data_IF_515590071846
#
_entry.id   IF_515590071846
#
_cell.length_a   1.000
_cell.length_b   1.000
_cell.length_c   1.000
_cell.angle_alpha   90.00
_cell.angle_beta   90.00
_cell.angle_gamma   90.00
#
_symmetry.space_group_name_H-M   'P 1'
#
loop_
_entity.id
_entity.type
_entity.pdbx_description
1 polymer ?
#
# COMPACT_ATOMS: atom_id res chain seq x y z
N UNK A 1 26.52 9.39 9.51
CA UNK A 1 25.40 9.12 8.96
C UNK A 1 24.65 10.22 9.45
N UNK A 2 24.36 10.02 11.33
CA UNK A 2 23.88 10.57 12.20
C UNK A 2 24.07 11.96 11.85
N UNK A 3 25.65 12.98 12.19
CA UNK A 3 25.42 14.19 12.03
C UNK A 3 25.78 14.81 10.80
N UNK A 4 25.35 14.13 9.44
CA UNK A 4 24.92 14.67 7.94
C UNK A 4 23.57 15.44 8.23
N UNK A 5 22.67 14.30 8.66
CA UNK A 5 21.45 14.56 9.07
C UNK A 5 21.13 16.29 9.66
N UNK A 6 21.83 16.40 11.01
CA UNK A 6 21.98 17.51 11.43
C UNK A 6 22.30 18.95 10.97
N UNK A 7 23.40 18.55 10.19
CA UNK A 7 24.20 19.51 9.72
C UNK A 7 23.56 20.11 8.25
N UNK A 8 23.31 19.22 7.17
CA UNK A 8 22.55 19.75 5.87
C UNK A 8 21.12 20.48 6.10
N UNK A 9 20.70 21.19 5.14
CA UNK A 9 19.29 21.23 4.70
C UNK A 9 18.66 19.81 4.93
N UNK A 10 17.74 19.92 6.00
CA UNK A 10 17.15 18.23 6.12
C UNK A 10 15.87 18.38 4.39
N UNK A 11 15.54 19.34 4.27
CA UNK A 11 14.42 19.34 2.67
C UNK A 11 15.55 19.12 1.50
N UNK A 12 16.89 19.42 1.02
CA UNK A 12 18.02 19.12 0.16
C UNK A 12 17.91 17.85 0.73
N UNK A 13 18.04 17.29 1.77
CA UNK A 13 18.75 16.02 1.74
C UNK A 13 17.31 14.64 1.53
N UNK A 14 16.15 14.70 2.23
CA UNK A 14 14.90 14.51 2.09
C UNK A 14 15.22 14.35 -0.10
N UNK A 15 14.75 15.65 -0.55
CA UNK A 15 14.08 15.18 -1.80
C UNK A 15 15.43 14.62 -2.59
N UNK A 16 16.58 14.38 -2.36
CA UNK A 16 18.16 13.94 -2.60
C UNK A 16 17.66 12.12 -2.83
N UNK A 17 16.85 11.67 -1.70
CA UNK A 17 16.65 9.94 -1.71
C UNK A 17 15.24 10.03 -2.39
N UNK A 18 14.17 10.94 -1.85
CA UNK A 18 12.67 10.82 -2.69
C UNK A 18 13.07 10.59 -4.00
N UNK A 19 13.25 12.34 -4.80
CA UNK A 19 13.40 12.45 -5.70
C UNK A 19 14.44 11.28 -7.10
N UNK A 20 14.89 10.63 -6.51
CA UNK A 20 15.93 9.60 -7.05
C UNK A 20 14.77 7.83 -6.95
N UNK A 21 13.96 8.27 -6.74
CA UNK A 21 12.67 6.87 -6.55
C UNK A 21 12.09 6.57 -8.03
N UNK A 22 11.77 7.92 -8.75
CA UNK A 22 11.18 7.14 -10.04
C UNK A 22 9.60 7.61 -9.73
N UNK A 23 8.91 7.90 -8.23
CA UNK A 23 7.83 7.31 -7.82
C UNK A 23 6.88 8.98 -8.91
N UNK A 24 5.61 7.98 -9.66
CA UNK A 24 4.98 9.31 -10.09
C UNK A 24 3.31 9.58 -8.85
N UNK A 25 3.31 8.76 -8.09
CA UNK A 25 2.49 9.16 -6.88
C UNK A 25 2.70 8.88 -5.57
N UNK A 26 2.65 9.21 -4.70
CA UNK A 26 2.72 9.35 -3.10
C UNK A 26 1.41 8.98 -2.42
N UNK A 27 0.83 8.20 -1.81
CA UNK A 27 -0.14 7.55 -1.68
C UNK A 27 -0.06 7.66 0.02
N UNK A 28 -0.89 8.77 0.84
CA UNK A 28 -0.30 8.93 2.68
C UNK A 28 -1.18 8.78 3.09
N UNK A 29 -1.51 8.32 4.20
CA UNK A 29 -2.21 7.54 5.21
C UNK A 29 -2.23 8.83 6.16
N UNK A 30 -3.52 9.50 6.41
CA UNK A 30 -3.57 10.76 7.13
C UNK A 30 -3.42 10.33 8.41
N UNK A 31 -3.61 9.29 8.72
CA UNK A 31 -3.83 8.81 10.60
C UNK A 31 -2.27 8.63 10.92
N UNK A 32 -0.91 8.59 10.29
CA UNK A 32 0.05 8.97 11.14
C UNK A 32 1.37 9.16 9.92
N UNK A 33 1.83 10.26 10.64
CA UNK A 33 1.75 10.47 11.58
C UNK A 33 0.49 11.20 12.00
N UNK A 34 0.47 11.42 13.75
CA UNK A 34 -0.91 12.64 14.21
C UNK A 34 -0.37 13.71 13.73
N UNK A 35 -1.71 14.19 13.88
CA UNK A 35 -2.11 15.63 12.47
C UNK A 35 -1.27 16.45 13.03
N UNK A 36 -0.39 17.29 12.21
CA UNK A 36 0.36 18.36 12.73
C UNK A 36 2.16 18.07 13.11
N UNK A 37 2.07 16.42 13.47
CA UNK A 37 3.66 16.14 13.83
C UNK A 37 4.53 15.67 11.93
N UNK A 38 3.84 15.39 10.86
CA UNK A 38 4.38 15.36 10.21
C UNK A 38 4.45 16.26 8.50
N UNK A 39 5.56 15.81 7.87
CA UNK A 39 5.33 16.49 6.52
C UNK A 39 4.05 16.50 6.02
N UNK A 40 3.89 17.32 5.09
CA UNK A 40 2.10 17.81 4.58
C UNK A 40 2.73 16.92 3.58
N UNK A 41 1.33 17.00 2.70
CA UNK A 41 1.26 16.10 1.38
C UNK A 41 1.93 16.73 0.60
N UNK A 42 1.82 18.35 0.28
CA UNK A 42 2.40 19.19 -0.70
C UNK A 42 4.36 19.28 -0.53
N UNK A 43 4.63 19.00 0.58
CA UNK A 43 6.13 18.82 1.17
C UNK A 43 6.92 17.80 0.63
N UNK A 44 5.90 16.29 0.50
CA UNK A 44 6.40 15.04 0.44
C UNK A 44 6.10 15.32 -1.18
N UNK A 45 5.45 15.82 -1.77
CA UNK A 45 5.14 16.26 -3.46
C UNK A 45 5.95 16.85 -3.82
N UNK A 46 6.55 17.95 -3.16
CA UNK A 46 7.57 18.63 -3.51
C UNK A 46 8.96 17.24 -3.38
N UNK A 47 9.22 16.86 -2.21
CA UNK A 47 10.87 16.63 -2.20
C UNK A 47 10.71 15.43 -2.83
N UNK A 48 9.71 14.80 -3.81
CA UNK A 48 9.69 13.39 -4.13
C UNK A 48 9.68 14.56 -5.87
N UNK A 49 9.38 14.93 -6.12
CA UNK A 49 8.98 15.70 -7.39
C UNK A 49 7.83 15.43 -8.43
N UNK A 50 7.04 14.74 -7.19
CA UNK A 50 5.58 13.98 -8.03
C UNK A 50 4.01 14.34 -7.60
N UNK A 51 3.72 13.83 -7.61
CA UNK A 51 2.07 14.12 -7.14
C UNK A 51 1.98 13.03 -5.37
N UNK A 52 0.91 13.98 -4.94
CA UNK A 52 0.67 13.49 -3.84
C UNK A 52 -0.84 13.03 -3.63
N UNK A 53 -1.20 12.12 -2.87
CA UNK A 53 -3.06 12.50 -2.55
C UNK A 53 -2.94 11.33 -1.42
N UNK A 54 -4.41 11.49 -0.47
CA UNK A 54 -4.36 11.64 0.96
C UNK A 54 -4.80 10.07 0.89
N UNK A 55 -4.80 9.17 2.16
CA UNK A 55 -5.93 8.10 1.80
C UNK A 55 -6.32 7.98 3.53
N UNK A 56 -7.95 7.77 3.95
CA UNK A 56 -8.22 8.33 4.84
C UNK A 56 -8.52 6.88 5.49
N UNK A 57 -7.22 6.89 6.96
CA UNK A 57 -7.73 6.27 8.19
C UNK A 57 -9.02 5.85 8.62
N UNK A 58 -9.73 4.79 8.55
CA UNK A 58 -11.04 4.33 9.60
C UNK A 58 -10.77 4.55 10.85
N UNK A 59 -9.75 4.20 11.50
CA UNK A 59 -9.91 3.74 13.26
C UNK A 59 -9.54 5.39 13.69
N UNK A 60 -8.94 6.62 13.12
CA UNK A 60 -8.90 7.63 13.79
C UNK A 60 -10.49 8.57 13.61
N UNK A 61 -11.10 7.77 12.55
CA UNK A 61 -12.58 8.32 12.56
C UNK A 61 -13.76 8.39 14.03
N UNK A 62 -13.71 7.10 14.33
CA UNK A 62 -14.24 6.42 15.50
C UNK A 62 -15.65 6.50 14.94
N UNK A 63 -16.68 6.61 15.83
CA UNK A 63 -18.31 6.76 15.29
C UNK A 63 -18.37 7.63 13.80
N UNK A 64 -17.29 8.75 13.40
CA UNK A 64 -17.36 9.82 12.23
C UNK A 64 -17.13 8.79 10.86
N UNK A 65 -16.67 7.57 11.18
CA UNK A 65 -15.56 6.83 10.39
C UNK A 65 -16.60 6.57 9.16
N UNK A 66 -17.92 5.84 9.10
CA UNK A 66 -19.34 6.00 8.16
C UNK A 66 -19.27 7.30 7.28
N UNK A 67 -19.72 8.29 7.80
CA UNK A 67 -19.84 9.61 7.36
C UNK A 67 -18.60 10.11 6.33
N UNK A 68 -17.65 9.93 6.98
CA UNK A 68 -16.45 10.48 6.25
C UNK A 68 -16.35 9.47 5.51
N UNK A 69 -15.77 8.47 5.55
CA UNK A 69 -16.15 7.12 3.95
C UNK A 69 -16.64 7.21 2.74
N UNK A 70 -18.01 7.81 3.41
CA UNK A 70 -18.63 8.37 2.45
C UNK A 70 -18.79 9.43 1.42
N UNK A 71 -17.91 10.64 1.95
CA UNK A 71 -17.72 11.67 1.72
C UNK A 71 -16.14 12.06 1.09
N UNK A 72 -15.15 10.43 1.39
CA UNK A 72 -13.67 10.50 1.25
C UNK A 72 -13.59 11.14 -0.46
N UNK A 73 -13.84 10.71 -1.39
CA UNK A 73 -13.60 10.97 -3.05
C UNK A 73 -13.93 12.44 -2.87
N UNK A 74 -15.05 13.12 -2.80
CA UNK A 74 -15.18 14.18 -2.83
C UNK A 74 -14.12 15.40 -2.29
N UNK A 75 -14.01 14.88 -0.84
CA UNK A 75 -12.61 15.19 -0.28
C UNK A 75 -11.17 15.60 -1.17
N UNK A 76 -11.09 14.29 -1.71
CA UNK A 76 -9.87 14.09 -2.19
C UNK A 76 -9.40 13.21 -2.23
N UNK A 77 -9.33 12.31 -1.51
CA UNK A 77 -9.40 10.80 -0.91
C UNK A 77 -9.66 10.02 -2.19
N UNK A 78 -8.53 8.92 -1.96
CA UNK A 78 -8.16 7.40 -3.29
C UNK A 78 -8.58 6.46 -2.56
N UNK A 79 -8.52 6.53 -1.15
CA UNK A 79 -8.59 4.97 -0.50
C UNK A 79 -8.95 5.65 0.86
N UNK A 80 -9.14 4.29 1.47
CA UNK A 80 -9.37 4.37 2.46
C UNK A 80 -8.40 2.81 2.79
N UNK A 81 -7.93 3.37 4.18
CA UNK A 81 -7.63 2.15 5.36
C UNK A 81 -7.58 2.00 6.28
N UNK A 82 -7.37 0.81 7.04
CA UNK A 82 -8.00 -0.07 8.14
C UNK A 82 -6.55 -0.75 8.64
N UNK A 83 -6.26 -0.22 9.73
CA UNK A 83 -5.12 -1.15 10.86
C UNK A 83 -5.90 -2.20 11.86
N UNK A 84 -6.69 -2.61 11.26
CA UNK A 84 -7.68 -3.64 12.25
C UNK A 84 -7.15 -4.78 13.21
N UNK A 85 -6.37 -4.97 12.00
CA UNK A 85 -5.03 -5.98 12.75
C UNK A 85 -4.53 -5.60 13.95
N UNK A 86 -4.02 -4.62 14.45
CA UNK A 86 -3.85 -3.94 15.41
C UNK A 86 -5.16 -3.50 16.64
N UNK A 87 -5.85 -3.18 15.72
CA UNK A 87 -7.06 -3.46 16.75
C UNK A 87 -8.22 -4.71 17.14
N UNK A 88 -7.70 -5.75 17.36
CA UNK A 88 -8.05 -6.70 17.67
C UNK A 88 -8.07 -7.75 16.93
N UNK A 89 -7.87 -7.25 15.64
CA UNK A 89 -7.62 -8.56 14.39
C UNK A 89 -8.24 -8.53 13.20
N UNK A 90 -7.61 -9.39 12.42
CA UNK A 90 -8.49 -9.51 10.98
C UNK A 90 -9.85 -9.96 10.98
N UNK A 91 -9.98 -11.08 12.31
CA UNK A 91 -10.94 -12.02 12.33
C UNK A 91 -11.72 -11.23 13.14
N UNK A 92 -11.78 -10.35 13.44
CA UNK A 92 -13.03 -8.91 14.46
C UNK A 92 -12.68 -7.87 14.11
N UNK A 93 -12.89 -7.43 12.63
CA UNK A 93 -13.10 -6.23 12.52
C UNK A 93 -14.11 -5.25 13.06
N UNK A 94 -13.97 -3.98 13.35
CA UNK A 94 -14.76 -3.58 14.40
C UNK A 94 -15.90 -3.05 13.58
N UNK A 95 -16.84 -2.64 14.39
CA UNK A 95 -18.24 -2.45 13.80
C UNK A 95 -18.35 -1.17 12.92
N UNK A 96 -17.36 -0.48 13.79
CA UNK A 96 -17.19 1.25 12.81
C UNK A 96 -16.29 1.51 11.47
N UNK A 97 -15.78 0.28 11.90
CA UNK A 97 -14.91 0.19 10.07
C UNK A 97 -15.76 -0.60 9.10
N UNK A 98 -16.82 -1.86 10.16
CA UNK A 98 -17.97 -2.52 8.71
C UNK A 98 -18.46 -1.38 8.47
N UNK A 99 -18.97 -0.50 9.30
CA UNK A 99 -20.09 0.67 8.77
C UNK A 99 -19.63 1.58 8.00
N UNK A 100 -18.17 1.95 7.77
CA UNK A 100 -17.46 2.60 6.78
C UNK A 100 -17.57 2.14 5.62
N UNK A 101 -17.02 0.84 5.88
CA UNK A 101 -17.41 0.00 4.22
C UNK A 101 -18.98 -0.19 3.52
N UNK A 102 -19.89 -0.59 4.54
CA UNK A 102 -21.25 -0.53 4.21
C UNK A 102 -21.76 1.20 3.29
N UNK A 103 -21.04 2.29 4.02
CA UNK A 103 -21.00 3.73 3.61
C UNK A 103 -20.23 3.45 2.44
N UNK A 104 -19.28 3.53 2.10
CA UNK A 104 -18.34 3.51 1.00
C UNK A 104 -19.15 2.95 -0.26
N UNK A 105 -19.39 1.88 0.33
CA UNK A 105 -19.94 0.75 -1.17
C UNK A 105 -21.38 1.26 -1.36
N UNK A 106 -22.16 1.90 -0.78
CA UNK A 106 -23.29 2.86 -0.58
C UNK A 106 -23.02 3.76 -1.65
N UNK A 107 -22.07 4.40 -1.83
CA UNK A 107 -21.86 5.82 -2.46
C UNK A 107 -21.84 5.10 -4.40
N UNK A 108 -21.85 3.94 -4.35
CA UNK A 108 -22.05 3.21 -5.88
C UNK A 108 -20.99 3.26 -6.66
N UNK A 109 -19.64 4.09 -6.16
CA UNK A 109 -18.34 4.17 -6.35
C UNK A 109 -17.13 4.22 -5.41
N UNK A 110 -16.77 2.95 -4.98
CA UNK A 110 -16.34 2.94 -3.46
C UNK A 110 -14.70 3.04 -4.11
N UNK A 111 -14.22 3.87 -3.20
CA UNK A 111 -12.79 3.88 -2.68
C UNK A 111 -12.65 2.47 -2.63
N UNK A 112 -10.81 2.05 -2.91
CA UNK A 112 -10.62 0.88 -2.83
C UNK A 112 -9.98 1.04 -1.11
N UNK A 113 -9.94 0.15 -0.70
CA UNK A 113 -9.72 0.23 0.78
C UNK A 113 -8.44 -1.05 1.17
N UNK A 114 -7.40 -0.23 1.70
CA UNK A 114 -6.20 -0.61 1.96
C UNK A 114 -6.19 -1.37 3.32
N UNK A 115 -5.71 -2.76 3.60
CA UNK A 115 -5.85 -3.32 4.71
C UNK A 115 -4.32 -3.69 5.20
N UNK A 116 -3.74 -3.24 6.62
CA UNK A 116 -2.87 -4.00 7.07
C UNK A 116 -2.79 -5.26 7.51
N UNK A 117 -2.46 -5.86 6.91
CA UNK A 117 -1.92 -7.51 6.82
C UNK A 117 -0.40 -7.90 7.21
N UNK A 118 -0.36 -8.91 8.05
CA UNK A 118 0.98 -9.53 8.52
C UNK A 118 1.89 -8.69 9.15
N UNK A 119 3.12 -8.00 9.13
CA UNK A 119 4.52 -7.97 9.13
C UNK A 119 3.45 -6.32 10.25
N UNK A 120 4.61 -5.68 11.67
CA UNK A 120 4.28 -5.17 12.29
C UNK A 120 5.00 -5.06 13.36
N UNK A 121 4.66 -3.67 14.14
CA UNK A 121 5.57 -3.68 15.52
C UNK A 121 5.16 -4.67 16.42
N UNK A 122 5.51 -4.39 17.76
CA UNK A 122 5.52 -5.38 18.81
C UNK A 122 4.15 -5.65 19.62
N UNK A 123 3.19 -4.50 19.48
CA UNK A 123 1.84 -4.35 19.87
C UNK A 123 0.59 -5.82 18.87
N UNK A 124 1.23 -5.77 17.82
CA UNK A 124 0.54 -6.15 16.60
C UNK A 124 0.81 -8.24 17.19
N UNK A 125 -0.56 -8.79 16.95
CA UNK A 125 -0.54 -9.95 17.36
C UNK A 125 -0.73 -10.54 16.12
N UNK A 126 0.57 -11.41 15.83
CA UNK A 126 0.93 -11.82 14.11
C UNK A 126 -0.80 -12.44 13.89
N UNK A 127 -0.83 -13.82 14.12
CA UNK A 127 -1.75 -14.45 14.19
C UNK A 127 -3.04 -14.18 13.21
N UNK A 128 -3.77 -13.09 14.07
CA UNK A 128 -4.57 -12.21 13.83
C UNK A 128 -4.35 -11.14 13.18
N UNK A 129 -3.19 -11.01 12.06
CA UNK A 129 -3.16 -10.26 11.02
C UNK A 129 -2.96 -11.03 9.80
N UNK A 130 -3.55 -11.87 9.45
CA UNK A 130 -3.26 -13.16 8.40
C UNK A 130 -4.43 -12.39 7.52
N UNK A 131 -4.15 -12.63 6.45
CA UNK A 131 -5.58 -12.05 5.48
C UNK A 131 -6.57 -12.91 5.03
N UNK A 132 -5.84 -13.96 5.29
CA UNK A 132 -7.15 -15.15 5.31
C UNK A 132 -8.51 -14.64 6.00
N UNK A 133 -8.55 -14.16 7.14
CA UNK A 133 -9.59 -14.01 8.13
C UNK A 133 -10.11 -13.08 7.31
N UNK A 134 -10.06 -12.34 6.33
CA UNK A 134 -10.54 -10.80 5.38
C UNK A 134 -12.02 -11.91 4.14
N UNK A 135 -11.52 -12.76 4.00
CA UNK A 135 -12.68 -13.44 3.09
C UNK A 135 -13.58 -13.53 3.25
N UNK A 136 -14.84 -13.32 4.73
CA UNK A 136 -15.90 -12.97 4.85
C UNK A 136 -16.55 -11.28 4.05
N UNK A 137 -15.47 -10.95 4.50
CA UNK A 137 -15.42 -9.10 3.74
C UNK A 137 -15.32 -9.31 2.32
N UNK A 138 -14.49 -9.29 2.26
CA UNK A 138 -13.68 -9.61 0.72
C UNK A 138 -15.45 -10.00 -0.05
N UNK A 139 -16.23 -11.15 0.43
CA UNK A 139 -17.44 -12.03 -0.15
C UNK A 139 -18.68 -10.62 -0.11
N UNK A 140 -18.30 -10.30 1.40
CA UNK A 140 -19.68 -9.33 1.20
C UNK A 140 -19.72 -8.01 0.78
N UNK A 141 -18.40 -7.56 0.66
CA UNK A 141 -18.16 -6.38 -0.02
C UNK A 141 -17.64 -6.12 -1.55
N UNK A 142 -18.40 -6.58 -2.39
CA UNK A 142 -17.84 -7.43 -3.91
C UNK A 142 -17.20 -6.19 -4.84
N UNK A 143 -18.19 -5.26 -4.80
CA UNK A 143 -17.75 -3.54 -5.42
C UNK A 143 -16.79 -3.19 -5.23
N UNK A 144 -16.54 -3.01 -3.54
CA UNK A 144 -15.11 -2.54 -2.95
C UNK A 144 -14.08 -2.96 -3.81
N UNK A 145 -13.07 -2.57 -3.53
CA UNK A 145 -11.42 -3.57 -3.88
C UNK A 145 -10.80 -2.98 -2.99
N UNK A 146 -9.91 -4.53 -2.33
CA UNK A 146 -8.96 -4.75 -1.13
C UNK A 146 -8.07 -4.82 -1.63
N UNK A 147 -7.08 -3.85 -1.45
CA UNK A 147 -5.79 -3.85 -0.69
C UNK A 147 -4.93 -4.72 0.47
N UNK A 148 -4.40 -5.60 0.08
CA UNK A 148 -4.02 -6.27 1.27
C UNK A 148 -2.23 -5.81 1.49
N UNK A 149 -2.03 -4.97 2.22
CA UNK A 149 -0.54 -4.18 2.85
C UNK A 149 0.29 -5.55 3.48
N UNK A 150 1.42 -5.00 2.99
CA UNK A 150 2.71 -5.77 3.41
C UNK A 150 2.79 -7.50 3.50
N UNK A 151 1.55 -7.87 4.09
CA UNK A 151 2.11 -9.41 3.63
C UNK A 151 2.79 -10.52 4.49
N UNK A 152 3.59 -10.26 4.81
CA UNK A 152 4.34 -11.26 5.27
C UNK A 152 4.19 -11.49 7.02
N UNK A 153 4.63 -12.66 7.43
CA UNK A 153 4.40 -14.30 6.85
C UNK A 153 3.72 -14.44 6.06
N UNK A 154 2.56 -14.25 5.44
CA UNK A 154 1.54 -14.69 4.75
C UNK A 154 1.14 -14.61 3.57
N UNK A 155 1.99 -14.20 2.80
CA UNK A 155 2.51 -13.93 1.34
C UNK A 155 1.76 -14.55 0.40
N UNK A 156 1.52 -16.03 1.20
CA UNK A 156 0.71 -17.01 0.30
C UNK A 156 -0.64 -17.24 0.49
N UNK A 157 -1.59 -16.98 1.26
CA UNK A 157 -2.69 -16.55 1.67
C UNK A 157 -3.21 -15.43 1.42
N UNK A 158 -2.63 -13.89 0.65
CA UNK A 158 -2.60 -12.83 0.24
C UNK A 158 -2.23 -12.89 -1.18
N UNK A 159 -1.45 -14.10 -1.78
CA UNK A 159 -1.80 -14.54 -3.28
C UNK A 159 -3.12 -15.47 -3.53
N UNK A 160 -3.04 -15.97 -2.57
CA UNK A 160 -4.51 -16.94 -3.07
C UNK A 160 -5.74 -16.14 -2.81
N UNK A 161 -5.95 -15.16 -2.12
CA UNK A 161 -6.95 -14.15 -1.96
C UNK A 161 -6.97 -13.36 -3.32
N UNK A 162 -6.26 -12.76 -3.76
CA UNK A 162 -5.85 -12.25 -5.17
C UNK A 162 -6.13 -12.94 -6.18
N UNK A 163 -5.11 -14.08 -6.04
CA UNK A 163 -6.14 -15.30 -7.35
C UNK A 163 -7.93 -15.35 -7.07
N UNK A 164 -8.05 -16.17 -5.87
CA UNK A 164 -9.45 -16.38 -5.71
C UNK A 164 -10.84 -15.28 -5.93
N UNK A 165 -10.38 -13.85 -5.97
CA UNK A 165 -11.41 -13.02 -5.54
C UNK A 165 -11.11 -11.61 -6.44
N UNK A 166 -11.47 -11.61 -7.17
CA UNK A 166 -11.64 -10.21 -8.33
C UNK A 166 -11.48 -9.13 -8.08
N UNK A 167 -11.46 -8.75 -6.40
CA UNK A 167 -11.72 -7.24 -5.79
C UNK A 167 -10.44 -7.50 -4.69
N UNK A 168 -9.89 -8.32 -4.93
CA UNK A 168 -8.71 -8.32 -3.89
C UNK A 168 -7.17 -7.95 -4.65
N UNK A 169 -6.66 -6.81 -4.38
CA UNK A 169 -4.90 -7.15 -4.97
C UNK A 169 -4.37 -7.27 -3.55
N UNK A 170 -2.55 -6.93 -3.49
CA UNK A 170 -1.84 -6.77 -2.46
C UNK A 170 -1.02 -6.24 -2.63
N UNK A 171 0.11 -5.68 -1.97
CA UNK A 171 1.27 -5.39 -1.91
C UNK A 171 2.50 -6.43 -0.89
N UNK A 172 3.87 -6.02 -1.20
CA UNK A 172 4.90 -6.51 -0.22
C UNK A 172 5.59 -5.38 0.06
N UNK A 173 5.15 -4.27 0.52
CA UNK A 173 5.47 -2.95 0.97
C UNK A 173 6.97 -3.03 1.73
N UNK A 174 6.54 -3.17 3.44
CA UNK A 174 7.22 -3.58 4.29
C UNK A 174 8.02 -4.83 4.24
N UNK A 175 7.49 -5.63 3.50
CA UNK A 175 8.57 -7.27 3.31
C UNK A 175 9.71 -7.04 2.07
N UNK A 176 9.71 -6.38 1.04
CA UNK A 176 10.88 -6.49 0.41
C UNK A 176 11.68 -5.43 1.00
N UNK A 177 11.80 -4.42 1.75
CA UNK A 177 12.53 -3.57 2.30
C UNK A 177 13.34 -4.49 3.59
N UNK A 178 12.79 -5.41 4.33
CA UNK A 178 13.37 -5.90 5.18
C UNK A 178 13.18 -7.16 5.44
N UNK A 179 13.13 -8.00 4.45
CA UNK A 179 13.39 -9.21 4.61
C UNK A 179 14.61 -9.50 4.28
N UNK A 180 15.23 -10.53 4.37
CA UNK A 180 16.84 -11.11 3.98
C UNK A 180 16.75 -11.54 2.82
N UNK A 181 15.75 -11.82 1.95
CA UNK A 181 15.53 -12.78 0.81
C UNK A 181 14.25 -12.30 -0.13
N UNK A 182 14.46 -10.71 -0.38
CA UNK A 182 13.08 -10.05 -0.98
C UNK A 182 12.81 -10.69 -2.43
N UNK A 183 13.71 -11.43 -3.08
CA UNK A 183 13.18 -12.26 -4.58
C UNK A 183 12.79 -13.56 -3.94
N UNK A 184 12.94 -14.27 -3.04
CA UNK A 184 12.12 -15.45 -2.62
C UNK A 184 10.28 -15.18 -2.05
N UNK A 185 10.47 -13.82 -0.98
CA UNK A 185 9.27 -13.33 -1.07
C UNK A 185 8.51 -12.81 -2.22
N UNK A 186 9.43 -12.35 -2.95
CA UNK A 186 8.16 -12.22 -4.46
C UNK A 186 7.95 -13.54 -5.10
N UNK A 187 9.27 -14.12 -5.46
CA UNK A 187 8.04 -15.56 -6.13
C UNK A 187 7.31 -16.22 -5.19
N UNK A 188 7.43 -16.28 -3.94
CA UNK A 188 6.17 -16.93 -3.44
C UNK A 188 5.04 -16.00 -3.72
N UNK A 189 5.08 -14.70 -3.94
CA UNK A 189 3.82 -13.78 -3.96
C UNK A 189 3.31 -13.99 -5.29
N UNK A 190 4.11 -14.60 -6.18
CA UNK A 190 3.74 -14.74 -7.74
C UNK A 190 3.44 -16.19 -8.45
N UNK A 191 3.79 -17.20 -7.18
CA UNK A 191 3.47 -18.44 -7.68
C UNK A 191 1.87 -19.06 -8.05
N UNK A 192 1.23 -17.93 -7.35
CA UNK A 192 -0.08 -17.97 -7.45
C UNK A 192 -1.33 -16.91 -8.25
N UNK A 193 -0.37 -15.54 -7.48
CA UNK A 193 -1.39 -14.73 -7.54
C UNK A 193 -1.01 -14.35 -9.16
N UNK A 194 -1.78 -13.97 -10.19
CA UNK A 194 -1.73 -13.38 -11.66
C UNK A 194 -0.81 -11.80 -10.84
N UNK A 195 0.07 -11.36 -12.22
CA UNK A 195 0.81 -10.17 -12.19
C UNK A 195 0.23 -8.58 -12.02
N UNK A 196 -1.56 -8.55 -12.54
CA UNK A 196 -2.06 -7.33 -12.25
C UNK A 196 -2.75 -7.35 -11.18
N UNK A 197 -2.61 -8.47 -9.94
CA UNK A 197 -2.61 -7.73 -8.57
C UNK A 197 -1.70 -7.44 -7.71
N UNK A 198 -0.85 -7.61 -8.09
CA UNK A 198 0.34 -7.16 -7.37
C UNK A 198 0.97 -5.89 -7.61
N UNK A 199 0.70 -5.14 -6.52
CA UNK A 199 1.05 -3.34 -6.38
C UNK A 199 2.54 -3.14 -6.25
N UNK A 200 3.41 -2.11 -6.49
CA UNK A 200 4.30 -1.60 -5.73
C UNK A 200 4.31 -0.60 -4.53
N UNK A 201 4.26 -0.69 -3.79
CA UNK A 201 4.81 0.18 -2.26
C UNK A 201 5.60 0.20 -1.33
N UNK A 202 6.08 1.20 -1.00
CA UNK A 202 7.44 1.28 0.17
C UNK A 202 6.91 1.04 1.47
N UNK A 203 6.05 1.75 1.57
CA UNK A 203 5.55 1.78 2.91
C UNK A 203 6.34 2.60 4.29
N UNK A 204 7.41 3.25 3.21
CA UNK A 204 8.09 4.13 3.75
C UNK A 204 8.15 5.49 4.44
N UNK A 205 8.62 5.73 6.17
CA UNK A 205 8.24 6.62 6.69
C UNK A 205 9.43 7.40 7.45
N UNK A 206 9.08 8.21 7.96
CA UNK A 206 10.47 8.95 8.89
C UNK A 206 12.03 9.24 8.30
N UNK A 207 12.33 8.38 7.33
CA UNK A 207 13.74 8.10 6.99
C UNK A 207 13.75 8.19 5.73
N UNK A 208 13.67 9.22 5.10
CA UNK A 208 14.13 9.37 3.56
C UNK A 208 14.84 8.08 2.75
N UNK A 209 15.93 7.75 2.97
CA UNK A 209 16.84 6.52 2.63
C UNK A 209 16.00 5.52 2.15
N UNK A 210 14.68 5.18 3.26
CA UNK A 210 14.33 3.80 3.18
C UNK A 210 13.50 4.10 1.61
N UNK A 211 12.66 5.40 1.30
CA UNK A 211 11.91 5.41 0.28
C UNK A 211 12.79 4.57 -1.05
N UNK A 212 14.16 5.28 -1.06
CA UNK A 212 14.88 5.13 -2.21
C UNK A 212 15.67 3.30 -2.42
N UNK A 213 15.96 2.55 -0.90
CA UNK A 213 16.25 1.81 -0.71
C UNK A 213 14.94 0.59 -1.01
N UNK A 214 13.94 0.63 -0.70
CA UNK A 214 12.66 0.09 -0.94
C UNK A 214 12.37 -0.09 -2.42
N UNK A 215 12.62 1.39 -2.89
CA UNK A 215 12.48 1.17 -4.50
C UNK A 215 13.71 0.61 -5.67
N UNK A 216 14.81 0.73 -4.87
CA UNK A 216 15.99 0.00 -5.51
C UNK A 216 15.87 -1.58 -5.09
N UNK A 217 15.55 -2.27 -4.19
CA UNK A 217 15.32 -3.61 -3.86
C UNK A 217 14.32 -4.79 -4.48
N UNK A 218 12.89 -3.17 -4.85
CA UNK A 218 11.81 -3.89 -5.10
C UNK A 218 12.22 -4.01 -6.90
N UNK A 219 12.87 -3.56 -7.54
CA UNK A 219 13.49 -3.38 -8.85
C UNK A 219 14.28 -4.70 -8.83
N UNK A 220 15.08 -4.84 -7.99
CA UNK A 220 16.19 -5.88 -8.36
C UNK A 220 15.60 -6.75 -7.91
N UNK A 221 14.94 -7.18 -6.95
CA UNK A 221 13.57 -8.33 -7.09
C UNK A 221 12.98 -8.75 -8.31
N UNK A 222 12.54 -7.85 -8.72
CA UNK A 222 11.85 -7.84 -10.02
C UNK A 222 12.73 -8.35 -10.89
N UNK A 223 13.79 -7.48 -11.15
CA UNK A 223 14.54 -7.96 -12.33
C UNK A 223 15.07 -9.58 -12.46
N UNK A 224 15.23 -10.32 -10.60
CA UNK A 224 15.47 -11.64 -10.73
C UNK A 224 13.89 -12.47 -11.00
N UNK A 225 12.92 -12.25 -10.28
CA UNK A 225 12.13 -13.22 -10.27
C UNK A 225 11.28 -13.15 -11.68
N UNK A 226 11.08 -12.02 -12.64
CA UNK A 226 9.95 -11.90 -13.34
C UNK A 226 10.67 -12.86 -14.62
N UNK A 227 12.11 -12.90 -14.84
CA UNK A 227 12.33 -13.88 -16.32
C UNK A 227 12.28 -15.23 -15.92
N UNK A 228 12.47 -15.62 -14.70
CA UNK A 228 11.95 -17.60 -14.26
C UNK A 228 10.40 -17.66 -14.72
N UNK A 229 9.58 -16.41 -14.37
CA UNK A 229 8.21 -16.57 -14.23
C UNK A 229 7.87 -16.54 -16.04
N UNK A 230 8.07 -15.64 -16.43
CA UNK A 230 7.44 -15.04 -18.16
C UNK A 230 8.27 -15.05 -19.09
N UNK A 231 7.87 -15.17 -20.27
CA UNK A 231 8.59 -15.04 -21.41
C UNK A 231 9.30 -14.16 -21.20
N UNK A 232 10.65 -13.39 -22.14
CA UNK A 232 11.03 -12.78 -22.43
C UNK A 232 10.65 -11.04 -22.61
N UNK A 233 9.29 -10.91 -23.76
CA UNK A 233 8.46 -10.10 -24.15
C UNK A 233 7.61 -9.54 -23.52
N UNK A 234 7.48 -10.80 -22.13
CA UNK A 234 6.29 -10.36 -21.19
C UNK A 234 7.16 -9.87 -19.84
N UNK A 235 8.22 -9.75 -19.42
CA UNK A 235 8.77 -9.48 -18.21
C UNK A 235 8.56 -7.90 -18.32
N UNK A 236 9.17 -6.87 -19.23
CA UNK A 236 9.16 -5.43 -19.10
C UNK A 236 7.66 -5.44 -18.72
N UNK A 237 6.60 -5.37 -19.54
CA UNK A 237 5.32 -5.45 -19.42
C UNK A 237 4.73 -5.80 -17.88
N UNK A 238 5.62 -6.66 -17.32
CA UNK A 238 5.00 -7.26 -16.10
C UNK A 238 5.21 -6.56 -15.24
N UNK A 239 6.51 -5.97 -15.46
CA UNK A 239 7.65 -5.12 -14.00
C UNK A 239 6.81 -3.77 -14.21
N UNK A 240 6.71 -3.20 -15.59
CA UNK A 240 5.41 -1.71 -15.08
C UNK A 240 3.98 -1.77 -14.68
N UNK A 241 3.69 -3.32 -15.35
CA UNK A 241 2.42 -3.19 -14.18
C UNK A 241 2.15 -2.95 -12.61
N UNK A 242 3.40 -4.10 -12.55
CA UNK A 242 3.65 -4.18 -11.12
C UNK A 242 4.23 -2.45 -10.10
N UNK A 243 5.09 -2.15 -10.98
CA UNK A 243 5.84 -0.82 -10.33
C UNK A 243 4.69 0.49 -10.36
N UNK A 244 3.77 -0.03 -11.48
CA UNK A 244 3.16 1.50 -11.87
C UNK A 244 1.09 1.02 -12.29
N UNK A 245 1.09 0.84 -13.47
CA UNK A 245 -0.46 0.41 -13.75
C UNK A 245 -1.02 0.17 -13.40
N UNK A 246 -1.15 -0.77 -12.26
CA UNK A 246 -2.17 -2.02 -11.33
C UNK A 246 -2.20 -0.81 -10.09
N UNK A 247 -1.70 -0.10 -9.48
CA UNK A 247 -1.68 1.59 -8.80
C UNK A 247 -2.59 2.30 -9.32
N UNK A 248 -2.46 2.92 -10.54
CA UNK A 248 -2.67 3.54 -11.09
C UNK A 248 -4.31 3.55 -11.83
N UNK A 249 -4.94 1.87 -11.85
CA UNK A 249 -6.40 1.00 -12.31
C UNK A 249 -6.88 1.18 -10.72
N UNK A 250 -6.08 0.87 -9.93
CA UNK A 250 -7.01 0.34 -8.93
C UNK A 250 -7.11 1.54 -7.67
N UNK A 251 -6.52 2.79 -7.93
CA UNK A 251 -6.58 3.98 -6.99
C UNK A 251 -7.37 5.20 -8.32
N UNK A 252 -7.24 4.59 -9.31
CA UNK A 252 -8.23 5.44 -10.15
C UNK A 252 -6.89 6.73 -10.51
N UNK A 253 -6.13 6.58 -10.64
CA UNK A 253 -5.09 7.93 -10.86
C UNK A 253 -4.89 8.57 -11.90
N UNK A 254 -4.82 9.84 -12.41
CA UNK A 254 -4.53 9.61 -13.58
C UNK A 254 -2.77 9.36 -14.02
N UNK A 255 -2.93 8.97 -15.02
CA UNK A 255 -1.26 8.88 -15.80
C UNK A 255 -0.92 10.68 -16.08
N UNK A 256 1.23 10.40 -15.67
CA UNK A 256 1.28 11.31 -16.43
C UNK A 256 1.55 11.79 -17.68
N UNK A 257 1.11 13.01 -18.35
CA UNK A 257 1.05 13.14 -19.44
C UNK A 257 3.00 12.61 -20.25
N UNK A 258 2.99 11.82 -20.95
CA UNK A 258 3.88 11.62 -21.33
C UNK A 258 5.33 12.93 -21.83
N UNK A 259 6.56 13.15 -21.14
CA UNK A 259 7.02 13.96 -21.02
C UNK A 259 7.56 14.29 -22.64
#
# INVERSE_FOLDING_TARGET
MHERRLTTDPAGYASSFLGATGTEWLLVDDGYPPAGEGTSLEELAGYAGCRAAPVLRLETRGERAADEASAARARGFVALKTIAAYRGGLDRVSEHVVAALEANEGTGDPLPVQVHCGFGDSDLWLPRSDPGWLKPLVERFRDTTFVLLHCYPFVREAGWLAHAYGNVCFDLSLTIPHVARPAEALREALELAPVSKLLYASDAARTPELYLLASLWWRDALAAVLPELLAPEDVEPAARMILRENALRVYRLPAASPA
#
